data_IF_717703193062
#
_entry.id   IF_717703193062
#
_cell.length_a   1.000
_cell.length_b   1.000
_cell.length_c   1.000
_cell.angle_alpha   90.00
_cell.angle_beta   90.00
_cell.angle_gamma   90.00
#
_symmetry.space_group_name_H-M   'P 1'
#
loop_
_entity.id
_entity.type
_entity.pdbx_description
1 polymer ?
#
# COMPACT_ATOMS: atom_id res chain seq x y z
N UNK A 1 1.44 -49.54 9.06
CA UNK A 1 1.16 -49.31 10.22
C UNK A 1 0.10 -47.36 10.05
N UNK A 2 -1.03 -47.91 10.23
CA UNK A 2 -1.91 -46.97 10.12
C UNK A 2 -2.07 -45.74 11.02
N UNK A 3 -1.62 -44.50 10.52
CA UNK A 3 -1.58 -43.14 11.51
C UNK A 3 -2.85 -42.72 11.86
N UNK A 4 -3.86 -43.24 12.73
CA UNK A 4 -4.96 -42.79 13.77
C UNK A 4 -5.34 -41.72 13.19
N UNK A 5 -6.47 -40.85 12.60
CA UNK A 5 -6.62 -39.33 12.82
C UNK A 5 -6.93 -38.72 13.73
N UNK A 6 -6.56 -37.03 13.82
CA UNK A 6 -6.46 -36.32 15.32
C UNK A 6 -7.74 -36.52 16.23
N UNK A 7 -9.26 -36.77 15.39
CA UNK A 7 -10.11 -36.97 16.33
C UNK A 7 -10.12 -38.55 16.93
N UNK A 8 -9.53 -39.28 16.04
CA UNK A 8 -9.18 -40.77 16.85
C UNK A 8 -8.68 -40.94 17.78
N UNK A 9 -7.60 -39.62 18.07
CA UNK A 9 -6.41 -39.81 19.35
C UNK A 9 -7.31 -38.58 20.48
N UNK A 10 -7.99 -38.05 20.02
CA UNK A 10 -8.63 -37.03 21.00
C UNK A 10 -10.18 -37.63 21.78
N UNK A 11 -10.98 -38.59 20.79
CA UNK A 11 -11.63 -39.15 21.22
C UNK A 11 -11.50 -40.77 22.22
N UNK A 12 -9.70 -41.04 21.74
CA UNK A 12 -9.12 -42.34 22.63
C UNK A 12 -8.97 -41.37 23.85
N UNK A 13 -7.86 -40.05 24.48
CA UNK A 13 -7.97 -39.73 25.27
C UNK A 13 -9.22 -39.57 26.15
N UNK A 14 -10.16 -38.67 25.40
CA UNK A 14 -11.18 -38.37 26.29
C UNK A 14 -11.84 -39.91 27.03
N UNK A 15 -11.66 -40.75 26.49
CA UNK A 15 -12.12 -42.39 26.75
C UNK A 15 -10.86 -42.54 28.49
N UNK A 16 -9.97 -42.56 28.10
CA UNK A 16 -9.22 -43.00 28.66
C UNK A 16 -8.46 -42.06 30.12
N UNK A 17 -9.37 -40.54 30.01
CA UNK A 17 -9.32 -39.61 31.39
C UNK A 17 -10.68 -39.99 31.90
N UNK A 18 -11.41 -40.64 31.14
CA UNK A 18 -13.38 -40.64 31.97
C UNK A 18 -12.91 -42.32 32.61
N UNK A 19 -12.28 -43.17 32.33
CA UNK A 19 -11.92 -44.21 33.12
C UNK A 19 -10.51 -44.48 34.61
N UNK A 20 -10.36 -43.41 34.20
CA UNK A 20 -9.04 -43.12 35.38
C UNK A 20 -9.29 -42.17 36.51
N UNK A 21 -10.19 -43.05 37.59
CA UNK A 21 -9.92 -42.32 39.04
C UNK A 21 -9.31 -41.65 39.75
N UNK A 22 -8.07 -42.01 39.49
CA UNK A 22 -6.97 -41.42 40.33
C UNK A 22 -5.77 -41.05 39.34
N UNK A 23 -6.09 -40.04 38.26
CA UNK A 23 -5.45 -38.87 38.48
C UNK A 23 -4.56 -37.62 38.84
N UNK A 24 -3.39 -37.74 39.53
CA UNK A 24 -3.31 -36.21 40.42
C UNK A 24 -3.01 -34.93 39.29
N UNK A 25 -4.03 -33.87 40.34
CA UNK A 25 -4.09 -32.36 39.63
C UNK A 25 -2.90 -32.26 38.45
N UNK A 26 -1.86 -32.38 38.67
CA UNK A 26 -0.61 -32.40 38.28
C UNK A 26 -0.88 -33.16 36.78
N UNK A 27 -1.61 -34.32 36.64
CA UNK A 27 -1.67 -34.93 35.12
C UNK A 27 -3.09 -34.14 34.31
N UNK A 28 -3.78 -33.72 35.38
CA UNK A 28 -4.81 -33.40 34.23
C UNK A 28 -4.55 -31.84 33.99
N UNK A 29 -3.80 -30.99 34.54
CA UNK A 29 -2.93 -29.75 33.88
C UNK A 29 -2.67 -30.18 32.86
N UNK A 30 -1.18 -31.14 32.48
CA UNK A 30 -0.71 -31.74 31.58
C UNK A 30 -1.41 -32.49 30.28
N UNK A 31 -2.86 -33.08 30.41
CA UNK A 31 -3.45 -33.11 29.33
C UNK A 31 -4.33 -32.04 28.92
N UNK A 32 -4.73 -31.28 30.08
CA UNK A 32 -5.46 -29.83 29.72
C UNK A 32 -4.44 -29.08 28.38
N UNK A 33 -3.62 -28.95 29.04
CA UNK A 33 -2.44 -28.14 28.09
C UNK A 33 -2.24 -28.90 26.73
N UNK A 34 -2.35 -30.52 26.56
CA UNK A 34 -2.35 -31.00 25.35
C UNK A 34 -3.55 -30.86 24.43
N UNK A 35 -4.87 -31.02 25.15
CA UNK A 35 -5.65 -30.98 24.41
C UNK A 35 -6.02 -29.60 23.68
N UNK A 36 -5.75 -28.26 24.50
CA UNK A 36 -5.56 -27.10 24.30
C UNK A 36 -4.69 -26.84 22.70
N UNK A 37 -3.63 -27.61 22.98
CA UNK A 37 -2.55 -27.62 22.17
C UNK A 37 -3.22 -28.25 20.52
N UNK A 38 -3.33 -29.31 21.02
CA UNK A 38 -4.49 -29.89 19.63
C UNK A 38 -6.02 -29.32 19.23
N UNK A 39 -6.37 -28.69 20.14
CA UNK A 39 -7.56 -27.90 19.49
C UNK A 39 -7.17 -26.69 18.65
N UNK A 40 -6.12 -25.98 19.11
CA UNK A 40 -5.42 -24.86 18.56
C UNK A 40 -4.94 -25.38 16.84
N UNK A 41 -4.55 -26.68 16.64
CA UNK A 41 -3.98 -27.54 15.43
C UNK A 41 -5.76 -27.78 14.46
N UNK A 42 -6.36 -27.93 15.47
CA UNK A 42 -7.48 -28.30 14.93
C UNK A 42 -8.72 -26.98 14.08
N UNK A 43 -8.61 -26.16 14.56
CA UNK A 43 -8.89 -24.51 14.50
C UNK A 43 -8.90 -24.73 12.38
N UNK A 44 -9.27 -24.50 11.49
CA UNK A 44 -9.10 -24.40 10.39
C UNK A 44 -8.49 -22.84 10.83
N UNK A 45 -7.00 -22.47 9.99
CA UNK A 45 -6.76 -21.29 9.85
C UNK A 45 -8.00 -20.60 8.87
N UNK A 46 -8.98 -20.16 9.62
CA UNK A 46 -9.49 -19.48 8.58
C UNK A 46 -8.72 -17.56 8.13
N UNK A 47 -7.94 -18.15 7.58
CA UNK A 47 -7.40 -17.42 6.78
C UNK A 47 -8.85 -16.48 6.67
N UNK A 48 -8.21 -15.32 6.87
CA UNK A 48 -9.57 -14.12 6.04
C UNK A 48 -9.07 -13.94 5.05
N UNK A 49 -9.66 -14.29 4.31
CA UNK A 49 -8.93 -13.98 2.93
C UNK A 49 -8.78 -12.51 2.54
N UNK A 50 -7.77 -12.08 2.52
CA UNK A 50 -7.12 -10.61 3.01
C UNK A 50 -7.43 -10.45 1.31
N UNK A 51 -8.31 -9.07 0.92
CA UNK A 51 -8.66 -8.84 0.32
C UNK A 51 -7.19 -8.46 -0.45
N UNK A 52 -6.96 -9.37 -1.69
CA UNK A 52 -5.96 -9.00 -2.85
C UNK A 52 -5.84 -7.66 -2.83
N UNK A 53 -7.03 -7.01 -3.09
CA UNK A 53 -7.18 -5.45 -3.66
C UNK A 53 -7.15 -4.78 -2.37
N UNK A 54 -6.60 -3.48 -2.38
CA UNK A 54 -7.11 -2.87 -1.09
C UNK A 54 -7.21 -1.47 -1.69
N UNK A 55 -8.49 -0.65 -1.43
CA UNK A 55 -8.70 0.73 -2.52
C UNK A 55 -8.46 2.12 -1.30
N UNK A 56 -7.82 3.09 -1.47
CA UNK A 56 -7.74 3.63 -0.84
C UNK A 56 -7.61 5.18 -1.50
N UNK A 57 -7.97 6.34 -0.41
CA UNK A 57 -7.27 8.00 -1.37
C UNK A 57 -6.33 8.58 -0.60
N UNK A 58 -5.42 9.70 -1.44
CA UNK A 58 -4.42 10.20 -0.81
C UNK A 58 -5.23 11.98 -0.14
N UNK A 59 -4.64 11.66 1.12
CA UNK A 59 -5.23 12.52 1.92
C UNK A 59 -5.09 14.13 1.43
N UNK A 60 -4.49 14.53 0.73
CA UNK A 60 -3.91 15.59 0.21
C UNK A 60 -4.77 15.91 -1.17
N UNK A 61 -5.45 15.08 -1.82
CA UNK A 61 -6.42 14.94 -2.54
C UNK A 61 -7.80 15.49 -1.86
N UNK A 62 -8.39 14.92 -0.87
CA UNK A 62 -9.36 14.87 -0.40
C UNK A 62 -8.66 16.04 0.92
N UNK A 63 -8.15 17.16 0.57
CA UNK A 63 -7.89 18.30 1.16
C UNK A 63 -8.08 18.11 2.95
N UNK A 64 -7.13 16.86 3.44
CA UNK A 64 -7.04 16.26 4.86
C UNK A 64 -5.49 16.24 5.11
N UNK A 65 -5.05 16.74 4.09
CA UNK A 65 -3.03 16.43 4.58
C UNK A 65 -2.69 16.54 6.04
N UNK A 66 -2.68 15.76 6.92
CA UNK A 66 -2.11 15.18 8.29
C UNK A 66 -3.17 16.09 8.78
N UNK A 67 -4.34 15.67 9.12
CA UNK A 67 -5.38 15.93 9.56
C UNK A 67 -6.63 15.24 9.97
N UNK A 68 -6.62 14.63 11.03
CA UNK A 68 -7.70 13.62 11.95
C UNK A 68 -8.58 12.90 11.53
N UNK A 69 -9.46 14.26 10.74
CA UNK A 69 -10.48 13.77 9.85
C UNK A 69 -10.32 13.11 8.66
N UNK A 70 -9.29 12.74 8.29
CA UNK A 70 -8.85 12.05 7.13
C UNK A 70 -9.21 10.54 6.97
N UNK A 71 -9.14 9.95 7.99
CA UNK A 71 -10.06 8.66 8.75
C UNK A 71 -11.08 8.56 8.73
N UNK A 72 -11.85 9.79 9.19
CA UNK A 72 -13.05 9.46 9.21
C UNK A 72 -13.95 9.74 8.14
N UNK A 73 -13.15 10.47 7.28
CA UNK A 73 -13.49 10.61 5.55
C UNK A 73 -13.28 9.77 4.52
N UNK A 74 -12.31 9.04 4.98
CA UNK A 74 -11.92 7.71 4.39
C UNK A 74 -12.92 6.52 4.59
N UNK A 75 -13.23 6.56 5.98
CA UNK A 75 -14.61 5.73 5.98
C UNK A 75 -15.51 5.83 5.35
N UNK A 76 -15.89 7.03 5.71
CA UNK A 76 -17.21 7.72 4.53
C UNK A 76 -17.61 7.29 3.30
N UNK A 77 -16.00 7.33 2.22
CA UNK A 77 -15.93 7.23 1.34
C UNK A 77 -16.16 6.02 0.63
N UNK A 78 -15.93 4.91 2.11
CA UNK A 78 -15.75 3.40 1.85
C UNK A 78 -14.38 2.91 1.52
N UNK A 79 -13.57 3.67 2.14
CA UNK A 79 -12.25 3.18 1.36
C UNK A 79 -11.52 1.95 2.51
N UNK A 80 -10.28 0.93 2.37
CA UNK A 80 -10.25 0.44 3.53
C UNK A 80 -8.33 0.90 3.68
N UNK A 81 -8.28 1.95 3.58
CA UNK A 81 -7.39 3.33 4.12
C UNK A 81 -6.99 4.35 3.03
N UNK A 82 -5.45 4.68 3.39
CA UNK A 82 -5.61 5.88 2.63
C UNK A 82 -3.84 6.11 2.98
N UNK A 83 -3.79 6.95 1.53
CA UNK A 83 -2.05 7.51 1.58
C UNK A 83 -1.95 8.70 2.65
N UNK A 84 -1.09 8.57 3.06
CA UNK A 84 -0.73 9.57 4.04
C UNK A 84 0.13 10.52 3.62
N UNK A 85 0.02 11.82 3.33
CA UNK A 85 0.95 12.81 3.32
C UNK A 85 2.17 12.93 4.09
N UNK A 86 3.31 13.61 4.27
CA UNK A 86 4.75 13.57 5.19
C UNK A 86 4.20 15.32 5.35
N UNK A 87 3.35 16.22 5.12
CA UNK A 87 3.19 17.38 5.33
C UNK A 87 3.70 18.03 3.64
N UNK A 88 4.17 19.64 4.14
CA UNK A 88 4.06 20.10 3.16
C UNK A 88 5.60 20.64 2.98
N UNK A 89 6.18 20.36 2.07
CA UNK A 89 7.63 21.01 2.10
C UNK A 89 8.21 21.91 1.67
N UNK A 90 7.37 22.12 0.76
CA UNK A 90 7.98 23.80 -0.20
C UNK A 90 9.73 24.09 0.01
N UNK A 91 10.15 25.30 -0.01
CA UNK A 91 11.76 25.20 0.55
C UNK A 91 12.16 24.54 1.33
N UNK A 92 11.83 24.38 2.53
CA UNK A 92 12.18 23.99 3.68
C UNK A 92 13.04 22.94 3.45
N UNK A 93 13.65 22.32 4.26
CA UNK A 93 14.83 21.01 4.55
C UNK A 93 14.29 20.06 5.66
N UNK A 94 13.08 19.99 5.61
CA UNK A 94 11.97 18.98 6.06
C UNK A 94 10.78 19.12 5.91
N UNK A 95 9.94 18.34 5.66
CA UNK A 95 8.42 18.61 6.03
C UNK A 95 7.66 19.07 7.09
N UNK A 96 6.38 18.96 6.93
CA UNK A 96 5.70 20.01 7.80
C UNK A 96 5.18 18.80 8.67
N UNK A 97 5.91 17.14 9.06
CA UNK A 97 5.47 16.32 9.51
C UNK A 97 4.94 16.31 11.01
N UNK A 98 3.24 16.32 11.15
CA UNK A 98 3.09 16.08 12.78
C UNK A 98 3.35 14.96 13.29
N UNK A 99 3.84 14.00 12.86
CA UNK A 99 3.85 12.30 13.40
C UNK A 99 5.06 12.23 13.81
N UNK A 100 6.50 13.34 13.62
CA UNK A 100 7.27 13.61 14.44
C UNK A 100 6.99 14.45 16.25
N UNK A 101 5.80 14.70 16.45
CA UNK A 101 5.10 14.85 17.55
C UNK A 101 4.51 13.44 18.59
N UNK A 102 5.10 13.01 18.94
CA UNK A 102 5.04 11.61 19.68
C UNK A 102 2.93 11.44 19.86
N UNK A 103 2.25 12.52 20.50
CA UNK A 103 1.32 12.73 21.15
C UNK A 103 0.62 12.81 19.62
N UNK A 104 0.86 13.65 18.54
CA UNK A 104 0.14 13.40 17.63
C UNK A 104 -0.04 12.41 16.93
N UNK A 105 1.42 11.53 16.80
CA UNK A 105 1.42 10.08 16.17
C UNK A 105 0.42 9.33 16.91
N UNK A 106 0.46 9.28 18.53
CA UNK A 106 -0.56 8.59 18.60
C UNK A 106 -1.76 8.52 19.03
N UNK A 107 -2.17 9.96 18.53
CA UNK A 107 -3.61 10.25 18.66
C UNK A 107 -4.04 10.10 16.55
N UNK A 108 -3.04 9.66 15.39
CA UNK A 108 -3.06 9.54 14.64
C UNK A 108 -3.26 8.07 14.59
N UNK A 109 -2.54 7.07 15.32
CA UNK A 109 -2.66 5.95 14.92
C UNK A 109 -3.89 5.25 15.56
N UNK A 110 -4.10 5.78 16.85
CA UNK A 110 -5.59 5.38 17.73
C UNK A 110 -6.66 5.69 16.70
N UNK A 111 -6.84 6.78 16.04
CA UNK A 111 -7.86 7.51 15.21
C UNK A 111 -8.19 6.11 13.70
N UNK A 112 -6.70 5.71 13.34
CA UNK A 112 -6.98 4.47 12.28
C UNK A 112 -7.60 3.64 12.64
N UNK A 113 -6.98 2.98 14.13
CA UNK A 113 -7.37 1.67 14.44
C UNK A 113 -8.79 1.65 14.83
N UNK A 114 -9.18 2.84 15.78
CA UNK A 114 -10.40 3.02 16.17
C UNK A 114 -11.40 2.69 15.11
N UNK A 115 -11.19 3.37 13.95
CA UNK A 115 -11.88 3.29 12.60
C UNK A 115 -11.87 2.22 11.20
N UNK A 116 -10.71 1.85 11.84
CA UNK A 116 -10.61 0.40 10.72
C UNK A 116 -9.89 0.85 9.43
N UNK A 117 -9.44 1.82 9.30
CA UNK A 117 -8.83 2.57 8.15
C UNK A 117 -7.20 2.74 8.63
N UNK A 118 -6.64 1.48 7.46
CA UNK A 118 -5.18 1.37 7.43
C UNK A 118 -4.51 2.88 6.50
N UNK A 119 -2.98 3.16 6.92
CA UNK A 119 -2.41 3.89 6.14
C UNK A 119 -1.60 3.22 5.55
N UNK A 120 -2.25 3.40 3.98
CA UNK A 120 -1.68 1.73 3.31
C UNK A 120 -0.43 2.58 2.67
N UNK A 121 0.21 4.03 2.14
CA UNK A 121 1.17 4.23 2.29
C UNK A 121 1.50 5.58 2.67
N UNK A 122 3.14 6.27 3.06
CA UNK A 122 3.43 7.30 3.32
C UNK A 122 4.01 7.91 2.10
N UNK A 123 3.21 9.37 1.72
CA UNK A 123 3.85 10.04 0.57
C UNK A 123 4.63 11.13 1.02
N UNK A 124 5.42 11.27 0.02
CA UNK A 124 6.19 12.64 -0.39
C UNK A 124 6.35 13.32 -0.87
N UNK A 125 5.35 13.99 -0.94
CA UNK A 125 4.22 14.41 -2.31
C UNK A 125 4.89 15.87 -2.50
N UNK A 126 5.75 16.44 -1.15
CA UNK A 126 6.40 17.64 -1.62
C UNK A 126 7.45 17.41 -2.72
N UNK A 127 7.73 16.84 -3.32
CA UNK A 127 8.63 16.14 -4.52
C UNK A 127 8.54 16.42 -5.22
N UNK A 128 6.98 16.06 -5.84
CA UNK A 128 6.57 17.11 -7.07
C UNK A 128 6.83 18.69 -7.01
N UNK A 129 7.26 19.42 -6.09
CA UNK A 129 7.24 20.94 -6.54
C UNK A 129 9.20 20.79 -6.26
N UNK A 130 9.85 19.31 -5.44
CA UNK A 130 11.50 19.77 -5.88
C UNK A 130 12.01 18.80 -6.20
N UNK A 131 12.94 18.90 -6.66
CA UNK A 131 14.05 17.74 -7.47
C UNK A 131 14.80 16.93 -6.39
N UNK A 132 14.60 15.64 -6.13
CA UNK A 132 15.31 14.56 -5.37
C UNK A 132 16.64 14.80 -5.02
N UNK A 133 17.34 14.58 -6.70
CA UNK A 133 18.37 15.09 -6.87
C UNK A 133 19.29 15.76 -6.65
N UNK A 134 18.32 16.93 -6.38
CA UNK A 134 18.97 18.42 -6.33
C UNK A 134 18.85 18.46 -4.28
N UNK A 135 17.89 17.86 -3.94
CA UNK A 135 17.69 18.63 -2.42
C UNK A 135 18.63 17.84 -1.14
N UNK A 136 19.15 18.86 -0.89
CA UNK A 136 20.52 18.62 0.10
C UNK A 136 20.22 17.52 1.45
N UNK A 137 19.10 17.64 1.49
CA UNK A 137 18.30 17.30 2.98
C UNK A 137 17.57 16.20 2.59
N UNK A 138 17.84 15.43 1.49
CA UNK A 138 17.13 14.14 1.03
C UNK A 138 16.86 13.17 1.97
N UNK A 139 18.42 12.94 2.50
CA UNK A 139 18.90 11.64 3.47
C UNK A 139 17.81 11.80 4.52
N UNK A 140 17.75 13.20 5.14
CA UNK A 140 16.83 13.50 6.15
C UNK A 140 15.29 13.15 5.94
N UNK A 141 15.30 13.50 5.02
CA UNK A 141 13.57 13.78 4.30
C UNK A 141 13.42 12.30 4.54
N UNK A 142 14.15 11.22 4.04
CA UNK A 142 13.70 9.91 3.41
C UNK A 142 13.53 9.09 5.26
N UNK A 143 14.60 9.29 5.95
CA UNK A 143 14.25 8.64 7.26
C UNK A 143 12.86 9.15 8.36
N UNK A 144 12.77 10.50 7.75
CA UNK A 144 11.66 11.56 8.50
C UNK A 144 10.55 10.30 7.90
N UNK A 145 10.45 10.22 6.72
CA UNK A 145 9.34 9.33 5.82
C UNK A 145 9.69 7.56 6.72
N UNK A 146 10.37 7.23 6.48
CA UNK A 146 10.63 6.00 7.31
C UNK A 146 9.68 5.72 8.63
N UNK A 147 10.35 6.76 9.26
CA UNK A 147 9.85 6.73 10.90
C UNK A 147 8.40 6.89 11.24
N UNK A 148 7.61 7.54 10.56
CA UNK A 148 6.34 8.24 10.10
C UNK A 148 5.86 6.50 9.44
N UNK A 149 6.31 5.64 8.45
CA UNK A 149 5.29 4.90 8.35
C UNK A 149 5.49 3.39 9.37
N UNK A 150 7.01 3.35 10.28
CA UNK A 150 6.78 2.97 12.01
C UNK A 150 5.96 3.04 12.53
N UNK A 151 5.70 4.52 13.17
CA UNK A 151 4.49 4.87 13.38
C UNK A 151 3.08 4.65 12.90
N UNK A 152 2.52 4.27 11.68
CA UNK A 152 1.82 3.89 10.98
C UNK A 152 1.32 2.90 10.44
N UNK A 153 2.29 1.69 10.96
CA UNK A 153 2.44 0.60 10.08
C UNK A 153 2.61 0.32 8.57
N UNK A 154 2.87 1.31 8.18
CA UNK A 154 2.93 1.63 6.80
C UNK A 154 3.97 0.66 6.13
N UNK A 155 4.08 -0.26 5.11
CA UNK A 155 5.01 -0.83 4.44
C UNK A 155 5.78 -0.38 3.35
N UNK A 156 5.17 0.70 2.81
CA UNK A 156 5.46 1.54 1.37
C UNK A 156 5.06 2.92 1.25
N UNK A 157 6.51 3.71 0.73
CA UNK A 157 6.04 5.06 0.56
C UNK A 157 6.07 5.65 -0.99
N UNK A 158 5.60 6.37 -0.95
CA UNK A 158 5.67 7.22 -2.39
C UNK A 158 6.35 8.06 -2.75
N UNK A 159 7.52 8.26 -3.93
CA UNK A 159 8.24 9.15 -3.86
C UNK A 159 8.06 9.62 -5.75
N UNK A 160 7.62 10.57 -5.66
CA UNK A 160 7.93 11.32 -7.00
C UNK A 160 8.75 11.97 -6.95
N UNK A 161 9.36 11.51 -8.72
CA UNK A 161 10.63 11.62 -9.18
C UNK A 161 10.65 12.92 -10.79
N UNK A 162 9.17 13.59 -10.33
CA UNK A 162 8.69 14.15 -11.66
C UNK A 162 8.59 16.12 -11.21
N UNK A 163 9.24 16.39 -10.10
CA UNK A 163 9.48 17.62 -9.89
C UNK A 163 10.54 18.60 -10.30
N UNK A 164 10.48 19.69 -9.86
CA UNK A 164 11.35 20.64 -10.96
C UNK A 164 12.30 20.37 -12.09
N UNK A 165 12.35 20.08 -13.32
CA UNK A 165 13.34 19.42 -13.81
C UNK A 165 12.87 17.86 -14.52
N UNK A 166 11.61 17.95 -15.17
CA UNK A 166 11.82 16.11 -15.47
C UNK A 166 12.44 15.94 -16.24
N UNK A 167 13.68 16.43 -16.72
CA UNK A 167 14.98 16.25 -17.63
C UNK A 167 16.11 15.63 -16.90
N UNK A 168 15.94 15.21 -15.54
CA UNK A 168 16.87 13.64 -15.15
C UNK A 168 16.67 12.67 -16.22
N UNK A 169 15.48 11.90 -16.99
CA UNK A 169 16.00 11.06 -17.76
C UNK A 169 16.72 11.29 -18.55
N UNK A 170 17.06 12.54 -19.12
CA UNK A 170 17.38 13.25 -20.48
C UNK A 170 19.15 13.42 -20.15
N UNK A 171 19.39 14.08 -18.50
CA UNK A 171 20.91 14.30 -17.77
C UNK A 171 21.54 13.84 -17.31
N UNK A 172 22.66 12.48 -17.90
CA UNK A 172 23.22 12.21 -17.14
C UNK A 172 23.62 12.45 -16.06
N UNK A 173 24.19 13.77 -16.06
CA UNK A 173 24.56 13.83 -14.24
C UNK A 173 23.56 13.32 -13.23
N UNK A 174 21.89 14.35 -13.72
CA UNK A 174 20.90 14.65 -12.76
C UNK A 174 20.12 12.88 -12.47
N UNK A 175 20.86 11.86 -13.42
CA UNK A 175 20.70 10.55 -13.48
C UNK A 175 21.20 9.73 -12.71
N UNK A 176 22.22 9.91 -12.59
CA UNK A 176 23.75 9.31 -11.85
C UNK A 176 22.78 9.53 -10.50
N UNK A 177 22.75 10.91 -10.09
CA UNK A 177 22.56 11.34 -8.78
C UNK A 177 21.01 10.72 -8.16
N UNK A 178 20.51 11.04 -8.89
CA UNK A 178 19.00 10.05 -8.80
C UNK A 178 19.46 8.61 -8.49
N UNK A 179 19.77 8.03 -9.20
CA UNK A 179 20.41 6.33 -9.36
C UNK A 179 21.17 6.16 -7.77
N UNK A 180 22.28 6.86 -7.30
CA UNK A 180 23.26 7.14 -6.51
C UNK A 180 22.33 7.27 -4.74
N UNK A 181 21.70 8.11 -4.75
CA UNK A 181 20.54 8.60 -3.91
C UNK A 181 19.47 7.65 -3.44
N UNK A 182 18.51 6.93 -4.62
CA UNK A 182 17.74 6.12 -4.74
C UNK A 182 18.04 4.59 -4.37
N UNK A 183 19.75 4.04 -4.74
CA UNK A 183 20.32 3.34 -3.91
C UNK A 183 20.17 3.01 -2.80
N UNK A 184 21.21 4.13 -2.00
CA UNK A 184 20.78 4.51 -0.56
C UNK A 184 19.38 4.31 0.46
N UNK A 185 18.81 5.17 -0.35
CA UNK A 185 17.54 5.52 -0.02
C UNK A 185 16.55 3.96 0.11
N UNK A 186 16.64 3.04 -0.91
CA UNK A 186 16.30 1.32 -0.83
C UNK A 186 16.81 0.64 0.43
N UNK A 187 18.23 1.34 0.30
CA UNK A 187 18.95 0.49 1.40
C UNK A 187 18.31 0.73 2.51
N UNK A 188 18.39 1.94 2.92
CA UNK A 188 17.68 2.05 4.41
C UNK A 188 15.99 1.45 4.20
N UNK A 189 15.29 1.77 3.39
CA UNK A 189 14.03 1.49 3.68
C UNK A 189 13.65 -0.56 3.57
N UNK A 190 14.72 -0.78 2.77
CA UNK A 190 14.76 -2.05 2.83
C UNK A 190 15.22 -3.19 4.43
N UNK A 191 16.38 -2.59 4.68
CA UNK A 191 16.90 -2.94 6.12
C UNK A 191 15.32 -2.81 7.74
N UNK A 192 14.47 -2.55 6.84
CA UNK A 192 13.15 -1.72 7.88
C UNK A 192 12.30 -2.96 7.15
N UNK A 193 12.28 -3.70 6.59
CA UNK A 193 11.09 -4.14 5.69
C UNK A 193 10.18 -3.61 5.11
N UNK A 194 10.84 -2.17 4.26
CA UNK A 194 9.82 -1.42 3.85
C UNK A 194 10.08 -1.30 2.45
N UNK A 195 9.47 -0.53 1.36
CA UNK A 195 9.79 -0.32 0.11
C UNK A 195 9.31 1.25 0.14
N UNK A 196 9.98 1.71 -0.87
CA UNK A 196 9.89 3.09 -1.70
C UNK A 196 9.88 2.88 -3.03
N UNK A 197 8.05 3.61 -3.53
CA UNK A 197 7.83 3.39 -4.60
C UNK A 197 7.94 4.68 -5.33
N UNK A 198 8.85 4.46 -6.76
CA UNK A 198 8.95 6.11 -7.29
C UNK A 198 7.89 5.95 -8.26
N UNK A 199 7.59 7.37 -8.46
CA UNK A 199 6.90 7.53 -9.55
C UNK A 199 7.90 8.49 -10.90
N UNK A 200 7.44 8.03 -11.79
CA UNK A 200 8.57 8.49 -13.22
C UNK A 200 7.74 8.33 -14.40
N UNK A 201 8.37 9.02 -15.44
CA UNK A 201 7.89 9.12 -16.76
C UNK A 201 7.89 7.83 -17.44
N UNK A 202 8.83 7.02 -17.20
CA UNK A 202 9.79 5.54 -18.22
C UNK A 202 8.44 4.94 -18.31
N UNK A 203 8.70 3.94 -19.47
CA UNK A 203 7.74 2.96 -19.56
C UNK A 203 8.12 1.96 -19.01
N UNK A 204 7.28 1.10 -19.17
CA UNK A 204 8.31 -0.27 -18.21
C UNK A 204 9.64 -1.00 -18.90
N UNK A 205 10.32 -0.80 -19.87
CA UNK A 205 11.53 -1.04 -20.16
C UNK A 205 12.40 0.16 -19.44
N UNK A 206 12.20 0.94 -19.46
CA UNK A 206 12.56 1.82 -19.11
C UNK A 206 13.01 2.18 -17.76
N UNK A 207 11.51 1.81 -17.13
CA UNK A 207 11.34 1.22 -15.45
C UNK A 207 12.60 0.17 -15.10
N UNK A 208 12.15 -0.59 -15.70
CA UNK A 208 12.78 -2.27 -15.75
C UNK A 208 14.41 -2.07 -15.45
N UNK A 209 14.84 -1.24 -16.47
CA UNK A 209 16.00 -0.54 -16.44
C UNK A 209 16.84 0.77 -15.67
N UNK A 210 15.64 1.40 -14.53
CA UNK A 210 16.64 2.08 -13.75
C UNK A 210 16.50 1.30 -12.39
N UNK A 211 15.22 0.32 -12.04
CA UNK A 211 15.51 -0.54 -11.21
C UNK A 211 16.62 -1.11 -11.13
N UNK A 212 17.42 -1.77 -12.10
CA UNK A 212 18.72 -2.41 -11.99
C UNK A 212 19.40 -1.54 -11.77
N UNK A 213 19.77 -0.09 -12.51
CA UNK A 213 20.59 0.73 -12.02
C UNK A 213 21.10 1.19 -10.98
N UNK A 214 19.63 1.39 -9.89
CA UNK A 214 19.43 1.46 -8.71
C UNK A 214 19.82 0.45 -7.97
N UNK A 215 19.71 -0.79 -8.26
CA UNK A 215 20.16 -2.00 -7.62
C UNK A 215 19.84 -2.58 -6.10
N UNK A 216 18.77 -1.66 -5.52
CA UNK A 216 18.21 -2.01 -4.75
C UNK A 216 16.91 -2.55 -4.14
N UNK A 217 16.80 -3.64 -3.05
CA UNK A 217 15.40 -4.56 -3.55
C UNK A 217 14.00 -3.27 -2.74
N UNK A 218 14.99 -2.41 -2.08
CA UNK A 218 13.94 -1.60 -1.11
C UNK A 218 13.28 -0.54 -2.34
N UNK A 219 13.53 -0.31 -3.62
CA UNK A 219 12.97 0.50 -4.52
C UNK A 219 12.06 -0.35 -5.76
N UNK A 220 10.89 0.39 -5.63
CA UNK A 220 9.82 -0.30 -6.46
C UNK A 220 9.15 1.20 -7.26
N UNK A 221 8.31 0.29 -8.30
CA UNK A 221 7.46 1.48 -9.01
C UNK A 221 6.08 1.47 -8.19
N UNK A 222 5.84 3.26 -7.94
CA UNK A 222 4.37 3.51 -7.46
C UNK A 222 4.06 3.77 -9.12
N UNK A 223 3.18 2.52 -9.65
CA UNK A 223 2.62 2.95 -11.40
C UNK A 223 1.61 3.72 -11.33
N UNK A 224 1.76 4.79 -11.70
CA UNK A 224 0.18 5.54 -12.34
C UNK A 224 -0.32 5.51 -13.31
N UNK A 225 -1.43 5.10 -13.29
CA UNK A 225 -2.29 4.49 -15.03
C UNK A 225 -2.31 5.91 -15.85
N UNK A 226 -2.62 7.42 -14.73
CA UNK A 226 -2.14 8.64 -15.79
C UNK A 226 -0.93 8.70 -16.24
N UNK A 227 0.02 8.92 -15.96
CA UNK A 227 1.24 8.21 -16.43
C UNK A 227 1.32 7.61 -18.01
N UNK A 228 0.60 6.46 -18.34
CA UNK A 228 0.27 5.52 -18.94
C UNK A 228 -0.58 6.14 -20.16
N UNK A 229 -1.18 6.70 -19.70
CA UNK A 229 -2.59 7.81 -20.29
C UNK A 229 -1.92 8.97 -21.20
N UNK A 230 -1.23 9.46 -20.62
CA UNK A 230 -0.75 10.92 -21.02
C UNK A 230 0.43 10.42 -22.36
N UNK A 231 1.51 9.29 -21.96
CA UNK A 231 1.92 8.94 -22.81
C UNK A 231 1.75 7.90 -23.91
N UNK A 232 -0.32 7.71 -24.04
CA UNK A 232 -0.47 7.07 -24.87
C UNK A 232 -0.06 5.67 -25.01
N UNK A 233 0.36 5.18 -23.62
CA UNK A 233 0.68 3.52 -23.75
C UNK A 233 -0.47 2.46 -23.53
N UNK A 234 -0.60 1.37 -24.10
CA UNK A 234 -1.59 0.28 -23.75
C UNK A 234 -0.96 0.09 -22.14
N UNK A 235 -1.87 0.53 -21.09
CA UNK A 235 -1.46 -0.14 -19.42
C UNK A 235 -1.68 -1.51 -19.10
N UNK A 236 -2.25 -2.51 -19.78
CA UNK A 236 -2.34 -3.59 -19.63
C UNK A 236 -0.85 -3.77 -20.62
N UNK A 237 -0.53 -3.94 -21.04
CA UNK A 237 0.79 -4.47 -21.74
C UNK A 237 2.18 -3.88 -21.10
N UNK A 238 2.10 -2.70 -20.51
CA UNK A 238 2.97 -2.11 -19.86
C UNK A 238 3.33 -2.90 -18.64
N UNK A 239 1.90 -2.80 -17.67
CA UNK A 239 2.00 -3.85 -16.49
C UNK A 239 2.58 -4.81 -16.78
N UNK A 240 2.30 -5.78 -17.28
CA UNK A 240 3.05 -7.02 -18.03
C UNK A 240 4.39 -6.90 -18.30
N UNK A 241 4.73 -6.27 -18.82
CA UNK A 241 6.18 -5.74 -19.41
C UNK A 241 7.05 -5.50 -17.91
N UNK A 242 6.42 -4.48 -17.19
CA UNK A 242 7.19 -4.03 -15.86
C UNK A 242 7.38 -5.54 -14.83
N UNK A 243 6.18 -6.22 -14.86
CA UNK A 243 6.14 -6.85 -13.93
C UNK A 243 5.85 -6.82 -12.44
N UNK A 244 5.14 -7.80 -11.92
CA UNK A 244 4.51 -7.18 -10.68
C UNK A 244 5.43 -7.12 -9.62
N UNK A 245 6.17 -8.42 -9.43
CA UNK A 245 7.18 -7.75 -8.45
C UNK A 245 7.54 -6.42 -8.17
N UNK A 246 7.83 -5.40 -9.75
CA UNK A 246 8.42 -4.65 -9.61
C UNK A 246 7.60 -3.17 -9.28
N UNK A 247 6.00 -3.71 -8.82
CA UNK A 247 5.02 -2.88 -8.49
C UNK A 247 4.60 -2.61 -7.28
N UNK A 248 4.82 -1.66 -6.17
CA UNK A 248 4.59 -2.23 -4.80
C UNK A 248 3.20 -1.12 -4.50
N UNK A 249 2.29 -0.12 -5.88
CA UNK A 249 1.17 0.41 -4.60
C UNK A 249 0.63 1.17 -6.38
N UNK A 250 -0.39 1.29 -6.38
CA UNK A 250 -0.86 2.10 -8.05
C UNK A 250 -2.05 2.96 -7.52
N UNK A 251 -1.19 4.37 -8.17
CA UNK A 251 -2.17 5.40 -8.43
C UNK A 251 -3.11 4.82 -9.23
N UNK A 252 -4.91 4.59 -8.86
CA UNK A 252 -5.69 5.15 -9.53
C UNK A 252 -6.71 6.28 -10.38
N UNK A 253 -5.78 6.89 -11.34
CA UNK A 253 -5.55 8.54 -11.80
C UNK A 253 -5.60 8.44 -13.15
N UNK A 254 -6.47 9.42 -13.47
CA UNK A 254 -6.32 9.88 -15.04
C UNK A 254 -6.37 11.36 -14.80
N UNK A 255 -6.10 12.00 -15.67
CA UNK A 255 -6.09 13.97 -15.38
C UNK A 255 -7.58 13.94 -15.33
N UNK A 256 -7.91 15.01 -14.25
CA UNK A 256 -9.57 15.67 -13.71
C UNK A 256 -10.06 16.51 -15.38
N UNK A 257 -11.54 15.88 -15.20
CA UNK A 257 -12.71 16.06 -16.38
C UNK A 257 -13.62 15.01 -15.77
N UNK A 258 -13.32 13.91 -15.82
CA UNK A 258 -14.52 12.73 -15.07
C UNK A 258 -14.06 11.88 -14.46
N UNK A 259 -15.11 11.03 -13.95
CA UNK A 259 -14.66 9.92 -12.94
C UNK A 259 -14.09 8.77 -13.70
N UNK A 260 -13.18 7.82 -13.13
CA UNK A 260 -12.89 6.81 -13.62
C UNK A 260 -13.82 5.92 -14.29
N UNK A 261 -15.39 5.77 -13.57
CA UNK A 261 -16.50 4.84 -14.64
C UNK A 261 -16.38 5.82 -15.65
N UNK A 262 -16.29 6.74 -15.96
CA UNK A 262 -16.76 7.36 -17.35
C UNK A 262 -15.45 7.77 -18.35
N UNK A 263 -14.23 7.40 -17.73
CA UNK A 263 -12.81 7.78 -18.45
C UNK A 263 -12.74 6.48 -19.78
N UNK A 264 -12.56 6.91 -20.76
CA UNK A 264 -12.53 5.97 -22.11
C UNK A 264 -10.86 5.75 -22.12
N UNK A 265 -10.08 6.39 -21.69
CA UNK A 265 -8.87 6.19 -21.79
C UNK A 265 -8.34 5.12 -20.77
N UNK A 266 -8.79 4.77 -19.76
CA UNK A 266 -8.47 3.39 -18.86
C UNK A 266 -9.85 2.74 -19.14
N UNK A 267 -9.35 1.51 -19.39
CA UNK A 267 -9.93 0.06 -19.35
C UNK A 267 -9.97 -0.36 -18.13
N UNK A 268 -10.60 -0.07 -16.89
CA UNK A 268 -10.44 -0.93 -15.42
C UNK A 268 -10.10 -2.07 -15.80
N UNK A 269 -11.36 -2.78 -16.10
CA UNK A 269 -11.50 -4.41 -16.02
C UNK A 269 -10.95 -5.26 -16.86
N UNK A 270 -9.70 -4.34 -17.81
CA UNK A 270 -8.71 -4.81 -18.34
C UNK A 270 -7.50 -5.02 -17.66
N UNK A 271 -7.35 -3.53 -16.73
CA UNK A 271 -6.53 -3.26 -15.47
C UNK A 271 -6.16 -5.01 -14.69
N UNK A 272 -7.72 -5.08 -13.93
CA UNK A 272 -8.00 -5.89 -13.08
C UNK A 272 -7.78 -7.24 -13.64
N UNK A 273 -8.06 -7.80 -14.95
CA UNK A 273 -7.67 -8.58 -15.53
C UNK A 273 -6.63 -8.66 -15.86
N UNK A 274 -5.19 -8.22 -16.16
CA UNK A 274 -4.31 -7.57 -16.09
C UNK A 274 -2.86 -8.32 -14.91
N UNK A 275 -4.05 -7.54 -13.54
CA UNK A 275 -3.05 -7.70 -12.48
C UNK A 275 -3.46 -9.16 -11.76
N UNK A 276 -4.82 -9.77 -12.25
CA UNK A 276 -5.37 -11.44 -12.05
C UNK A 276 -3.92 -12.12 -12.09
N UNK A 277 -3.77 -11.86 -13.97
CA UNK A 277 -3.01 -12.87 -14.51
C UNK A 277 -1.70 -12.71 -13.85
N UNK A 278 -1.24 -11.48 -13.57
CA UNK A 278 0.01 -11.48 -12.80
C UNK A 278 0.45 -12.15 -11.49
N UNK A 279 -0.35 -12.51 -10.68
CA UNK A 279 -0.81 -12.80 -9.57
C UNK A 279 -0.65 -11.27 -8.32
N UNK A 280 -0.54 -10.06 -8.88
CA UNK A 280 -0.28 -9.09 -7.90
C UNK A 280 -1.38 -8.72 -7.11
N UNK A 281 -1.25 -8.36 -6.07
CA UNK A 281 -1.68 -7.88 -4.34
C UNK A 281 -1.72 -6.24 -4.41
N UNK A 282 -2.49 -5.48 -3.76
CA UNK A 282 -1.87 -4.53 -3.14
C UNK A 282 -2.83 -3.69 -3.18
N UNK A 283 -2.35 -2.30 -2.83
CA UNK A 283 -3.18 -1.02 -2.96
C UNK A 283 -3.49 -0.46 -3.89
N UNK A 284 -4.95 0.44 -4.56
CA UNK A 284 -5.17 1.11 -5.18
C UNK A 284 -5.41 2.36 -4.84
N UNK A 285 -4.80 3.72 -4.77
CA UNK A 285 -5.03 4.62 -4.42
C UNK A 285 -5.75 5.98 -5.06
N UNK A 286 -6.85 6.59 -5.29
CA UNK A 286 -7.31 7.12 -5.70
C UNK A 286 -6.64 8.84 -5.85
N UNK A 287 -6.31 9.21 -6.80
CA UNK A 287 -5.63 10.46 -6.97
C UNK A 287 -6.45 10.93 -8.38
N UNK A 288 -6.49 12.36 -8.17
CA UNK A 288 -7.59 13.06 -9.18
C UNK A 288 -8.79 12.70 -9.97
N UNK A 289 -9.43 12.43 -11.30
CA UNK A 289 -10.01 11.71 -11.78
C UNK A 289 -11.54 12.63 -10.95
N UNK A 290 -11.24 13.71 -11.21
CA UNK A 290 -12.89 14.45 -10.98
C UNK A 290 -13.29 15.27 -11.87
N UNK A 291 -14.95 15.03 -11.27
CA UNK A 291 -15.61 15.75 -12.17
C UNK A 291 -15.14 17.20 -12.38
N UNK A 292 -15.00 17.86 -13.44
CA UNK A 292 -14.63 19.43 -13.05
C UNK A 292 -15.91 20.38 -13.04
N UNK A 293 -17.20 19.93 -13.24
CA UNK A 293 -17.85 20.84 -13.15
C UNK A 293 -18.49 20.64 -11.59
N UNK A 294 -18.31 20.00 -10.57
CA UNK A 294 -18.12 19.71 -9.44
C UNK A 294 -16.46 19.45 -8.72
N UNK A 295 -15.28 19.78 -9.04
CA UNK A 295 -14.51 19.60 -8.72
C UNK A 295 -13.86 19.63 -6.90
N UNK A 296 -14.76 20.83 -6.58
CA UNK A 296 -14.95 21.20 -5.00
C UNK A 296 -15.69 20.26 -3.97
N UNK A 297 -16.54 18.84 -4.56
CA UNK A 297 -17.39 18.56 -4.12
C UNK A 297 -16.91 17.13 -3.83
N UNK A 298 -15.78 17.36 -2.62
CA UNK A 298 -14.74 16.02 -2.32
C UNK A 298 -15.30 14.71 -2.12
N UNK A 299 -16.54 14.86 -1.54
CA UNK A 299 -17.42 13.74 -1.12
C UNK A 299 -18.00 12.69 -2.34
N UNK A 300 -18.55 13.23 -3.53
CA UNK A 300 -19.17 12.96 -4.14
C UNK A 300 -18.10 12.39 -5.47
N UNK A 301 -16.54 12.76 -5.82
CA UNK A 301 -15.64 13.01 -6.97
C UNK A 301 -15.27 11.83 -6.28
N UNK A 302 -14.50 11.40 -4.86
CA UNK A 302 -13.37 10.26 -4.48
C UNK A 302 -14.79 9.02 -3.99
N UNK A 303 -15.71 9.13 -3.16
CA UNK A 303 -16.58 8.85 -2.95
C UNK A 303 -17.44 8.02 -4.17
N UNK A 304 -17.24 8.68 -5.86
CA UNK A 304 -17.66 7.42 -6.83
C UNK A 304 -16.43 6.80 -7.47
N UNK A 305 -15.54 7.61 -7.45
CA UNK A 305 -14.17 6.69 -7.81
C UNK A 305 -13.79 5.32 -6.80
N UNK A 306 -14.12 5.67 -5.43
CA UNK A 306 -14.00 4.42 -4.73
C UNK A 306 -14.49 3.41 -5.01
N UNK A 307 -16.24 3.75 -4.90
CA UNK A 307 -17.00 3.10 -5.28
C UNK A 307 -16.80 2.03 -6.51
N UNK A 308 -16.71 2.57 -7.86
CA UNK A 308 -16.51 2.28 -8.93
C UNK A 308 -14.90 1.07 -8.44
N UNK A 309 -14.21 1.54 -8.21
CA UNK A 309 -12.58 0.55 -8.01
C UNK A 309 -13.16 -0.85 -7.05
N UNK A 310 -13.67 -0.46 -5.67
CA UNK A 310 -14.20 -1.55 -5.38
C UNK A 310 -15.47 -3.14 -5.78
N UNK A 311 -16.41 -2.00 -6.88
CA UNK A 311 -16.69 -3.31 -7.64
C UNK A 311 -16.40 -3.72 -8.92
N UNK A 312 -15.07 -2.89 -9.10
CA UNK A 312 -13.75 -3.73 -9.95
C UNK A 312 -12.81 -4.67 -9.30
N UNK A 313 -12.33 -4.57 -8.28
CA UNK A 313 -11.30 -5.10 -7.49
C UNK A 313 -11.98 -5.60 -6.40
N UNK A 314 -13.08 -5.82 -6.13
CA UNK A 314 -13.70 -6.10 -4.98
C UNK A 314 -14.24 -7.97 -4.75
N UNK A 315 -13.97 -8.25 -3.58
CA UNK A 315 -14.13 -9.93 -3.95
C UNK A 315 -14.93 -10.26 -5.26
N UNK A 316 -14.36 -11.10 -5.67
CA UNK A 316 -15.16 -12.15 -6.60
C UNK A 316 -16.16 -12.94 -5.73
N UNK A 317 -17.65 -13.04 -6.25
CA UNK A 317 -18.54 -13.37 -5.18
C UNK A 317 -17.95 -14.99 -6.32
N UNK A 318 -17.80 -15.49 -5.22
CA UNK A 318 -17.73 -17.26 -5.16
C UNK A 318 -19.04 -17.78 -5.46
N UNK A 319 -19.09 -17.53 -6.89
CA UNK A 319 -19.91 -18.64 -7.34
C UNK A 319 -20.56 -20.06 -6.80
N UNK A 320 -21.78 -20.12 -6.44
CA UNK A 320 -22.56 -21.11 -6.01
C UNK A 320 -22.65 -21.86 -7.01
#
# INVERSE_FOLDING_TARGET
MTSLSARQLVHSLTRQLKNNRMLQKRDIKKYLSLIIVLFSMMLPDVAVAQNRYRVGVCDWMVLKRQKLGEFKLAKELGCDGLEMDMGGLGKRDSFDNKMRQPEMARKFRHTADSLGIEVGAVAMSGFYGQSFARKKSWRWLVEDCLNTMDVMDATVAFLPLGGCGNNWTDSLPLRREIVERLHEAGEMAHRRGKEIGIDTPLDAKGNKRLLREIGSKGIKIFYKLQTAVEHRRDISKDLRKLGGDNICAIHASNTDGVWLRHDKAIDMPAVKRTLDKMGWSGWLFVERSRDVTDVRNVKKNYGENVRYLKEIFGKEKTGR
#
